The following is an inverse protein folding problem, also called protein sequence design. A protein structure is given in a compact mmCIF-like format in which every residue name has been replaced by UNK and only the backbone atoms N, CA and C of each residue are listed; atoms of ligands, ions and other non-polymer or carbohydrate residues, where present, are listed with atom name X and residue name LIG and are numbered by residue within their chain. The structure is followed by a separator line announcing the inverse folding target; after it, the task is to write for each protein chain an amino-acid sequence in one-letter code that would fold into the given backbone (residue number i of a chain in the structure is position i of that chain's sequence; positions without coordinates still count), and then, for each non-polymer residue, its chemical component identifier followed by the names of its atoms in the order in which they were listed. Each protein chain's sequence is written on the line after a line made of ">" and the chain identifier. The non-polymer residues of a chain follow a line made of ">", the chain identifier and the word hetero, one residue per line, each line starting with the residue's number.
data_IF_449121335743
#
_entry.id   IF_449121335743
#
_cell.length_a   1.000
_cell.length_b   1.000
_cell.length_c   1.000
_cell.angle_alpha   90.00
_cell.angle_beta   90.00
_cell.angle_gamma   90.00
#
_symmetry.space_group_name_H-M   'P 1'
#
loop_
_entity.id
_entity.type
_entity.pdbx_description
1 polymer ?
#
# COMPACT_ATOMS: atom_id res chain seq x y z
N UNK A 1 1.49 25.43 -14.50
CA UNK A 1 1.62 24.09 -14.23
C UNK A 1 0.92 23.80 -13.19
N UNK A 2 0.10 22.39 -12.76
CA UNK A 2 -0.22 22.65 -11.29
C UNK A 2 0.56 22.11 -10.41
N UNK A 3 0.52 22.51 -8.84
CA UNK A 3 1.36 21.71 -7.92
C UNK A 3 0.92 20.37 -7.42
N UNK A 4 1.40 19.37 -7.18
CA UNK A 4 1.05 18.35 -6.49
C UNK A 4 1.85 17.86 -5.51
N UNK A 5 1.07 17.28 -4.38
CA UNK A 5 1.65 16.89 -3.22
C UNK A 5 1.51 15.52 -3.17
N UNK A 6 3.08 14.89 -2.93
CA UNK A 6 2.92 13.15 -3.06
C UNK A 6 3.38 12.96 -1.39
N UNK A 7 2.35 12.08 -0.90
CA UNK A 7 2.73 11.73 0.55
C UNK A 7 2.81 10.20 0.48
N UNK A 8 4.21 9.52 1.05
CA UNK A 8 4.07 7.66 0.73
C UNK A 8 5.29 7.25 1.33
N UNK A 9 5.15 6.23 2.01
CA UNK A 9 6.50 5.07 2.15
C UNK A 9 7.83 5.72 1.19
N UNK A 10 7.44 5.31 -0.20
CA UNK A 10 7.71 5.30 -1.05
C UNK A 10 7.72 6.49 -2.01
N UNK A 11 7.78 7.45 -2.57
CA UNK A 11 7.41 8.60 -3.34
C UNK A 11 7.19 8.65 -4.74
N UNK A 12 8.45 7.86 -5.10
CA UNK A 12 9.60 7.68 -6.58
C UNK A 12 7.97 6.99 -7.67
N UNK A 13 7.81 6.53 -7.40
CA UNK A 13 7.00 6.07 -8.77
C UNK A 13 5.44 6.63 -8.89
N UNK A 14 5.16 7.19 -7.97
CA UNK A 14 4.10 8.64 -8.07
C UNK A 14 4.16 9.63 -8.70
N UNK A 15 5.99 10.18 -8.40
CA UNK A 15 6.35 11.10 -8.38
C UNK A 15 6.65 11.20 -10.19
N UNK A 16 7.49 10.10 -10.33
CA UNK A 16 7.38 10.07 -11.81
C UNK A 16 6.72 10.27 -12.77
N UNK A 17 5.22 9.42 -12.17
CA UNK A 17 3.96 10.03 -13.50
C UNK A 17 3.42 10.33 -13.40
N UNK A 18 3.51 11.55 -12.21
CA UNK A 18 2.99 13.10 -12.11
C UNK A 18 4.18 13.66 -13.16
N UNK A 19 5.47 14.01 -12.51
CA UNK A 19 6.13 14.99 -13.48
C UNK A 19 5.97 14.82 -14.92
N UNK A 20 6.00 13.42 -15.51
CA UNK A 20 5.35 12.98 -16.99
C UNK A 20 4.16 13.50 -17.05
N UNK A 21 3.19 13.54 -16.59
CA UNK A 21 1.77 14.22 -16.82
C UNK A 21 2.08 15.50 -16.45
N UNK A 22 3.00 16.31 -16.42
CA UNK A 22 2.97 17.26 -16.38
C UNK A 22 3.15 18.30 -15.23
N UNK A 23 2.94 17.98 -14.03
CA UNK A 23 2.58 18.78 -12.60
C UNK A 23 4.17 19.28 -12.13
N UNK A 24 3.97 20.21 -11.51
CA UNK A 24 4.53 20.15 -10.27
C UNK A 24 5.01 19.94 -9.32
N UNK A 25 5.93 18.76 -9.31
CA UNK A 25 5.94 17.90 -8.05
C UNK A 25 6.46 17.86 -6.63
N UNK A 26 6.03 17.81 -5.82
CA UNK A 26 6.32 18.19 -4.20
C UNK A 26 6.29 16.81 -3.50
N UNK A 27 7.56 15.95 -2.79
CA UNK A 27 7.48 14.97 -2.47
C UNK A 27 7.57 14.68 -0.98
N UNK A 28 6.62 13.77 -0.14
CA UNK A 28 7.05 13.91 1.49
C UNK A 28 7.36 12.13 1.67
N UNK A 29 8.51 11.49 1.67
CA UNK A 29 8.57 10.49 1.66
C UNK A 29 9.75 9.79 2.46
N UNK A 30 9.66 8.49 2.80
CA UNK A 30 10.96 7.94 3.91
C UNK A 30 11.92 8.12 3.63
N UNK A 31 11.96 8.04 2.04
CA UNK A 31 13.72 7.73 1.57
C UNK A 31 14.24 8.95 1.09
N UNK A 32 13.65 10.00 -0.02
CA UNK A 32 13.65 10.91 -0.61
C UNK A 32 15.13 10.84 -1.84
N UNK A 33 15.25 9.82 -2.13
CA UNK A 33 16.34 9.11 -2.73
C UNK A 33 16.58 10.21 -4.45
N UNK A 34 17.70 10.02 -5.00
CA UNK A 34 17.90 10.72 -5.46
C UNK A 34 17.26 10.53 -6.90
N UNK A 35 16.75 9.47 -7.78
CA UNK A 35 15.28 9.28 -8.52
C UNK A 35 14.34 10.08 -8.19
N UNK A 36 13.75 10.23 -6.49
CA UNK A 36 12.71 10.74 -6.31
C UNK A 36 13.24 12.34 -6.68
N UNK A 37 14.17 13.30 -6.34
CA UNK A 37 14.71 14.40 -6.40
C UNK A 37 14.71 14.74 -8.01
N UNK A 38 14.97 14.04 -8.55
CA UNK A 38 15.25 14.32 -9.95
C UNK A 38 14.30 14.66 -10.70
N UNK A 39 12.94 14.43 -10.37
CA UNK A 39 11.30 14.73 -10.57
C UNK A 39 10.78 15.51 -9.85
N UNK A 40 11.23 15.75 -9.04
CA UNK A 40 10.34 16.66 -7.49
C UNK A 40 10.88 17.66 -7.55
N UNK A 41 10.30 18.65 -7.79
CA UNK A 41 10.59 20.61 -7.08
C UNK A 41 11.12 20.06 -5.82
N UNK A 42 10.31 19.79 -5.05
CA UNK A 42 11.16 19.89 -3.17
C UNK A 42 10.84 18.05 -3.15
N UNK A 43 11.89 17.70 -1.66
CA UNK A 43 12.01 16.51 -1.19
C UNK A 43 12.02 16.92 0.17
N UNK A 44 10.71 16.23 0.93
CA UNK A 44 10.52 16.06 2.32
C UNK A 44 11.23 14.55 2.80
N UNK A 45 11.96 14.34 3.33
CA UNK A 45 11.94 12.75 4.29
C UNK A 45 11.90 12.66 5.20
N UNK A 46 10.29 12.14 5.53
CA UNK A 46 9.89 11.77 6.71
C UNK A 46 10.13 10.42 7.30
N UNK A 47 10.42 10.73 8.90
CA UNK A 47 10.99 9.54 9.57
C UNK A 47 9.76 8.24 9.44
N UNK A 48 10.01 7.11 8.84
CA UNK A 48 9.67 6.12 8.53
C UNK A 48 9.42 5.36 9.98
N UNK A 49 8.22 4.64 10.94
CA UNK A 49 7.89 4.07 11.37
C UNK A 49 7.36 2.89 11.78
N UNK A 50 7.47 2.05 12.66
CA UNK A 50 6.36 0.94 11.92
C UNK A 50 5.27 1.17 11.71
N UNK A 51 4.33 1.72 12.40
CA UNK A 51 2.98 1.83 12.54
C UNK A 51 2.73 2.90 10.97
N UNK A 52 3.51 3.82 10.45
CA UNK A 52 3.29 4.50 9.20
C UNK A 52 4.02 5.64 9.45
N UNK A 53 3.18 6.97 9.12
CA UNK A 53 4.06 8.40 9.55
C UNK A 53 4.42 9.00 10.90
N UNK A 54 5.06 9.53 11.73
CA UNK A 54 4.51 10.68 12.77
C UNK A 54 3.57 11.56 12.12
N UNK A 55 2.68 11.51 13.32
CA UNK A 55 1.59 12.44 12.84
C UNK A 55 1.83 13.93 12.63
N UNK A 56 2.42 14.55 13.68
CA UNK A 56 3.00 15.88 14.45
C UNK A 56 3.97 16.05 12.40
N UNK A 57 4.40 15.35 12.72
CA UNK A 57 6.05 15.85 11.97
C UNK A 57 5.08 15.65 10.17
N UNK A 58 4.41 14.85 10.02
CA UNK A 58 3.90 15.36 8.86
C UNK A 58 2.45 16.70 8.38
N UNK A 59 2.25 16.52 9.43
CA UNK A 59 1.07 17.54 9.92
C UNK A 59 2.11 18.93 9.69
N UNK A 60 2.78 18.84 10.43
CA UNK A 60 3.98 20.18 10.51
C UNK A 60 4.51 20.44 8.74
N UNK A 61 5.33 19.56 8.27
CA UNK A 61 6.04 19.69 6.67
C UNK A 61 4.20 19.82 5.68
N UNK A 62 3.19 19.11 5.76
CA UNK A 62 1.99 19.48 4.76
C UNK A 62 1.91 20.74 5.34
N UNK A 63 1.55 21.99 6.06
CA UNK A 63 1.41 22.62 6.65
C UNK A 63 1.89 24.04 6.32
N UNK A 64 3.45 23.47 6.14
CA UNK A 64 4.29 24.29 5.45
C UNK A 64 4.39 24.41 4.00
N UNK A 65 4.27 23.59 3.16
CA UNK A 65 3.99 23.41 1.68
C UNK A 65 3.01 24.07 1.52
N UNK A 66 1.34 23.60 2.14
CA UNK A 66 0.68 24.56 1.82
C UNK A 66 0.70 26.33 1.42
N UNK A 67 1.03 26.29 2.61
CA UNK A 67 1.54 27.79 2.43
C UNK A 67 2.28 28.39 1.58
N UNK A 68 2.81 28.03 0.50
CA UNK A 68 3.46 28.19 -0.27
C UNK A 68 3.08 27.80 -2.31
N UNK A 69 2.42 26.55 -1.47
CA UNK A 69 1.47 25.93 -2.69
C UNK A 69 0.03 25.90 -2.35
N UNK A 70 -1.05 26.61 -2.14
CA UNK A 70 -2.08 26.96 -1.49
C UNK A 70 -3.27 26.70 -2.53
N UNK A 71 -2.76 26.09 -3.78
CA UNK A 71 -3.82 26.00 -4.40
C UNK A 71 -3.15 24.00 -5.09
N UNK A 72 -2.39 23.38 -4.47
CA UNK A 72 -1.86 22.27 -5.33
C UNK A 72 -3.40 21.34 -4.34
N UNK A 73 -2.88 20.12 -4.66
CA UNK A 73 -3.51 18.87 -4.35
C UNK A 73 -2.96 17.81 -3.64
N UNK A 74 -3.42 16.78 -3.12
CA UNK A 74 -2.69 15.72 -2.65
C UNK A 74 -2.91 14.33 -3.04
N UNK A 75 -2.04 13.29 -3.48
CA UNK A 75 -2.27 12.36 -3.74
C UNK A 75 -1.46 11.22 -2.68
N UNK A 76 -1.63 9.91 -2.08
CA UNK A 76 -1.10 9.57 -1.14
C UNK A 76 -0.51 8.03 -2.11
N UNK A 77 0.27 7.37 -1.22
CA UNK A 77 0.51 6.17 -2.17
C UNK A 77 0.22 5.12 -0.78
N UNK A 78 1.52 4.36 -0.07
CA UNK A 78 1.61 3.30 0.80
C UNK A 78 1.99 4.21 2.31
N UNK A 79 1.79 3.52 3.43
CA UNK A 79 1.90 4.35 4.93
C UNK A 79 0.91 4.30 5.59
N UNK A 80 -0.08 4.85 5.28
CA UNK A 80 -1.41 4.89 5.90
C UNK A 80 -2.24 3.84 5.99
N UNK A 81 -1.99 2.66 5.73
CA UNK A 81 -2.70 1.64 6.32
C UNK A 81 -2.93 1.20 7.63
N UNK A 82 -2.21 1.39 8.21
CA UNK A 82 -2.17 1.34 9.98
C UNK A 82 -2.85 2.67 10.94
N UNK A 83 -2.43 3.78 10.50
CA UNK A 83 -3.67 5.05 10.43
C UNK A 83 -3.91 5.82 9.56
N UNK A 84 -4.94 5.11 8.84
CA UNK A 84 -5.96 5.71 7.56
C UNK A 84 -6.63 7.00 8.46
N UNK A 85 -6.55 7.49 10.01
CA UNK A 85 -7.04 8.68 10.27
C UNK A 85 -6.75 9.88 9.78
N UNK A 86 -4.99 9.51 9.75
CA UNK A 86 -4.26 10.60 8.91
C UNK A 86 -4.70 11.04 7.58
N UNK A 87 -5.26 10.52 7.03
CA UNK A 87 -6.31 11.08 5.52
C UNK A 87 -7.23 11.86 5.58
N UNK A 88 -7.93 12.12 6.95
CA UNK A 88 -9.27 12.92 7.55
C UNK A 88 -8.05 14.14 7.97
N UNK A 89 -7.39 13.94 8.72
CA UNK A 89 -6.82 15.11 9.09
C UNK A 89 -5.91 16.14 7.81
N UNK A 90 -5.62 15.42 6.81
CA UNK A 90 -4.92 16.37 6.13
C UNK A 90 -5.83 17.18 4.73
N UNK A 91 -7.11 15.67 4.95
CA UNK A 91 -7.92 16.80 3.72
C UNK A 91 -8.93 17.47 4.77
N UNK A 92 -8.73 18.33 6.37
CA UNK A 92 -8.70 19.23 6.52
C UNK A 92 -7.98 20.50 5.73
N UNK A 93 -6.84 20.25 5.63
CA UNK A 93 -5.82 21.28 5.50
C UNK A 93 -5.70 21.31 3.64
N UNK A 94 -5.68 20.06 2.83
CA UNK A 94 -5.67 20.05 1.25
C UNK A 94 -6.33 19.24 0.79
N UNK A 95 -6.79 19.45 -0.36
CA UNK A 95 -7.63 18.68 -1.29
C UNK A 95 -6.87 17.17 -1.30
N UNK A 96 -7.57 16.10 -0.80
CA UNK A 96 -6.11 14.67 -0.74
C UNK A 96 -7.42 13.61 -1.78
N UNK A 97 -6.48 13.47 -2.51
CA UNK A 97 -7.25 12.33 -3.49
C UNK A 97 -6.85 10.67 -3.02
N UNK A 98 -7.33 9.79 -2.50
CA UNK A 98 -7.37 8.50 -2.27
C UNK A 98 -8.87 8.00 -1.43
N UNK A 99 -8.36 6.62 -1.12
CA UNK A 99 -9.55 5.74 -0.90
C UNK A 99 -10.16 6.72 0.79
N UNK A 100 -11.19 6.68 1.58
CA UNK A 100 -11.08 7.58 2.61
C UNK A 100 -10.40 6.26 4.11
N UNK A 101 -10.93 6.83 4.75
CA UNK A 101 -10.34 5.95 6.11
C UNK A 101 -11.09 4.42 6.59
N UNK A 102 -12.63 4.78 5.99
CA UNK A 102 -13.54 3.98 6.31
C UNK A 102 -13.01 2.60 5.25
N UNK A 103 -13.36 2.66 4.04
CA UNK A 103 -12.50 2.21 3.32
C UNK A 103 -11.45 1.27 3.56
N UNK A 104 -10.49 2.18 4.14
CA UNK A 104 -9.32 1.70 4.01
C UNK A 104 -9.56 0.83 4.81
N UNK A 105 -10.21 1.08 5.97
CA UNK A 105 -9.99 0.26 8.04
C UNK A 105 -10.63 -1.11 7.32
N UNK A 106 -11.91 -0.96 6.26
CA UNK A 106 -12.56 -2.37 6.07
C UNK A 106 -11.92 -3.16 5.21
N UNK A 107 -11.13 -2.40 4.53
CA UNK A 107 -10.74 -3.43 3.54
C UNK A 107 -9.05 -4.29 3.90
N UNK A 108 -8.58 -3.72 5.28
CA UNK A 108 -7.91 -3.88 6.19
C UNK A 108 -8.11 -5.14 7.11
N UNK A 109 -9.28 -5.15 7.42
CA UNK A 109 -10.00 -6.17 8.32
C UNK A 109 -10.45 -7.53 7.30
N UNK A 110 -9.54 -8.51 8.05
CA UNK A 110 -9.72 -9.72 7.02
C UNK A 110 -11.04 -10.33 7.59
N UNK A 111 -11.40 -10.21 8.39
CA UNK A 111 -13.10 -10.67 8.42
C UNK A 111 -14.17 -9.85 7.41
N UNK A 112 -13.86 -8.63 7.37
CA UNK A 112 -14.71 -8.03 6.54
C UNK A 112 -14.80 -7.90 5.28
N UNK A 113 -13.14 -8.09 4.77
CA UNK A 113 -13.18 -8.48 3.40
C UNK A 113 -12.64 -9.71 3.05
N UNK A 114 -12.97 -10.82 3.86
CA UNK A 114 -13.49 -12.35 3.58
C UNK A 114 -14.91 -12.54 3.26
N UNK A 115 -15.38 -11.98 4.10
CA UNK A 115 -17.08 -11.79 4.09
C UNK A 115 -17.87 -11.41 2.85
N UNK A 116 -16.92 -10.12 1.87
CA UNK A 116 -17.34 -9.15 0.96
C UNK A 116 -17.27 -10.11 -0.41
N UNK A 117 -15.95 -10.96 0.10
CA UNK A 117 -15.61 -12.10 -1.12
C UNK A 117 -16.81 -12.87 -1.42
N UNK A 118 -16.91 -13.40 -0.36
CA UNK A 118 -17.79 -14.89 0.06
C UNK A 118 -19.41 -14.18 -0.27
N UNK A 119 -19.71 -12.64 -0.10
CA UNK A 119 -20.94 -12.94 -0.32
C UNK A 119 -21.58 -12.52 -1.67
N UNK A 120 -19.83 -12.25 -2.50
CA UNK A 120 -19.54 -12.03 -4.00
C UNK A 120 -19.06 -13.16 -4.73
N UNK A 121 -19.67 -14.26 -4.16
CA UNK A 121 -19.16 -15.63 -4.74
C UNK A 121 -16.73 -15.75 -5.22
N UNK A 122 -16.69 -14.82 -4.83
CA UNK A 122 -15.22 -14.89 -5.11
C UNK A 122 -14.40 -15.99 -3.77
N UNK A 123 -13.54 -16.99 -4.77
CA UNK A 123 -12.98 -18.00 -4.14
C UNK A 123 -11.61 -16.70 -3.07
N UNK A 124 -11.67 -17.29 -2.14
CA UNK A 124 -10.78 -16.91 -0.88
C UNK A 124 -10.14 -17.75 -0.37
N UNK A 125 -8.67 -17.32 0.46
CA UNK A 125 -8.26 -18.51 1.20
C UNK A 125 -8.90 -18.18 2.34
N UNK A 126 -8.79 -19.41 3.18
CA UNK A 126 -9.71 -19.64 4.91
C UNK A 126 -8.18 -18.94 5.41
N UNK A 127 -9.35 -18.21 6.45
CA UNK A 127 -8.41 -17.38 7.84
C UNK A 127 -8.96 -17.45 8.82
N UNK A 128 -8.34 -17.36 10.19
CA UNK A 128 -8.56 -17.99 11.32
C UNK A 128 -7.86 -16.91 12.28
N UNK A 129 -8.49 -16.34 13.45
CA UNK A 129 -7.91 -16.24 14.11
C UNK A 129 -7.81 -16.93 15.75
N UNK A 130 -8.09 -17.81 15.87
CA UNK A 130 -7.37 -19.39 16.68
C UNK A 130 -6.25 -19.75 15.41
N UNK A 131 -5.07 -19.89 16.67
CA UNK A 131 -3.73 -20.47 15.85
C UNK A 131 -4.40 -21.84 15.47
N UNK A 132 -3.92 -22.47 14.03
CA UNK A 132 -4.08 -23.50 13.90
C UNK A 132 -3.65 -24.93 14.50
N UNK A 133 -4.06 -25.72 14.95
CA UNK A 133 -3.52 -27.20 15.36
C UNK A 133 -2.42 -27.85 14.21
N UNK A 134 -2.75 -27.86 13.19
CA UNK A 134 -1.82 -27.92 12.26
C UNK A 134 -0.60 -26.88 11.21
N UNK A 135 0.48 -26.47 12.09
CA UNK A 135 0.87 -25.51 10.94
C UNK A 135 1.21 -25.47 9.60
N UNK A 136 1.40 -27.01 9.23
CA UNK A 136 1.42 -26.67 7.85
C UNK A 136 0.52 -26.23 6.53
N UNK A 137 1.14 -25.65 5.55
CA UNK A 137 0.45 -24.74 4.92
C UNK A 137 -0.24 -23.34 5.52
N UNK A 138 -0.31 -22.57 6.32
CA UNK A 138 -0.67 -21.45 7.20
C UNK A 138 0.70 -20.74 7.33
N UNK A 139 -0.09 -19.10 6.96
CA UNK A 139 1.00 -17.96 7.48
C UNK A 139 0.30 -17.13 8.25
N UNK A 140 1.27 -16.49 9.14
CA UNK A 140 0.68 -15.78 9.79
C UNK A 140 1.29 -14.19 9.35
N UNK A 141 0.07 -13.54 9.31
CA UNK A 141 0.01 -11.86 8.61
C UNK A 141 -0.31 -11.33 9.71
N UNK A 142 -0.13 -9.86 9.85
CA UNK A 142 -0.49 -8.84 10.94
C UNK A 142 -1.53 -7.90 9.99
N UNK A 143 -2.36 -7.81 10.99
CA UNK A 143 -3.45 -6.59 10.54
C UNK A 143 -3.07 -5.74 9.90
N UNK A 144 -3.64 -4.60 8.57
CA UNK A 144 -3.27 -3.52 8.30
C UNK A 144 -1.67 -3.65 7.51
N UNK A 145 -1.66 -4.77 7.68
CA UNK A 145 0.12 -4.82 7.06
C UNK A 145 0.08 -4.57 5.65
N UNK A 146 1.53 -4.35 4.99
CA UNK A 146 1.86 -4.22 3.60
C UNK A 146 3.00 -4.66 3.85
N UNK A 147 3.51 -4.29 1.86
CA UNK A 147 4.57 -4.99 1.35
C UNK A 147 5.00 -6.23 1.99
N UNK A 148 4.47 -7.06 2.65
CA UNK A 148 4.56 -8.78 2.39
C UNK A 148 5.55 -9.19 3.88
N UNK A 149 6.52 -8.18 3.84
CA UNK A 149 7.37 -8.15 4.97
C UNK A 149 7.45 -8.57 6.22
N UNK A 150 5.56 -8.80 6.30
CA UNK A 150 5.08 -8.86 7.81
C UNK A 150 4.91 -10.73 7.77
N UNK A 151 4.88 -11.29 6.61
CA UNK A 151 4.16 -12.31 6.27
C UNK A 151 5.33 -13.41 6.20
N UNK A 152 4.49 -14.43 7.42
CA UNK A 152 5.64 -15.65 7.26
C UNK A 152 4.75 -16.79 7.54
N UNK A 153 5.72 -18.05 7.22
CA UNK A 153 5.23 -19.15 7.67
C UNK A 153 4.70 -19.57 8.68
N UNK A 154 4.07 -20.44 9.39
CA UNK A 154 3.68 -20.53 10.68
C UNK A 154 4.64 -21.58 11.28
N UNK A 155 4.81 -22.77 10.38
CA UNK A 155 5.90 -23.55 10.31
C UNK A 155 7.10 -22.93 11.20
N UNK A 156 8.13 -21.39 10.89
CA UNK A 156 8.73 -21.07 11.15
C UNK A 156 8.68 -20.52 12.48
N UNK A 157 7.70 -20.21 13.53
CA UNK A 157 7.25 -18.97 14.41
C UNK A 157 6.53 -19.94 16.05
N UNK A 158 7.88 -19.91 16.34
CA UNK A 158 7.81 -20.71 17.98
C UNK A 158 7.66 -19.87 19.25
N UNK A 159 6.44 -18.22 18.86
CA UNK A 159 6.49 -17.86 19.77
C UNK A 159 4.77 -17.87 19.77
N UNK A 160 3.84 -17.61 21.08
CA UNK A 160 2.83 -17.35 20.90
C UNK A 160 2.09 -15.79 21.60
N UNK A 161 3.28 -15.06 21.13
CA UNK A 161 3.45 -13.28 21.28
C UNK A 161 3.06 -12.93 19.97
N UNK A 162 2.81 -13.34 18.61
CA UNK A 162 2.44 -12.53 17.47
C UNK A 162 1.22 -11.93 17.57
N UNK A 163 0.72 -10.59 17.70
CA UNK A 163 -0.53 -10.35 16.91
C UNK A 163 -0.92 -10.44 15.70
N UNK A 164 -2.01 -11.06 15.34
CA UNK A 164 -2.22 -10.89 13.67
C UNK A 164 -3.56 -12.24 13.66
N UNK A 165 -3.56 -12.37 12.29
CA UNK A 165 -4.36 -13.41 12.13
C UNK A 165 -3.72 -15.05 10.99
N UNK A 166 -4.13 -15.57 10.43
CA UNK A 166 -3.62 -17.18 10.22
C UNK A 166 -4.44 -16.91 9.02
N UNK A 167 -4.01 -17.41 7.76
CA UNK A 167 -4.23 -17.83 6.48
C UNK A 167 -3.84 -18.59 5.30
N UNK A 168 -4.76 -19.73 5.41
CA UNK A 168 -4.34 -20.69 4.33
C UNK A 168 -3.44 -19.94 3.11
N UNK A 169 -2.30 -20.68 2.90
CA UNK A 169 -1.73 -20.40 2.00
C UNK A 169 -2.47 -21.12 0.35
N UNK A 170 -2.11 -20.40 -0.80
CA UNK A 170 -2.61 -20.90 -2.08
C UNK A 170 -1.04 -20.89 -3.17
N UNK A 171 -0.73 -21.92 -3.33
CA UNK A 171 0.42 -22.31 -4.15
C UNK A 171 -0.33 -21.32 -5.89
N UNK A 172 0.69 -20.94 -6.51
CA UNK A 172 0.04 -20.26 -7.63
C UNK A 172 0.99 -18.77 -8.24
N UNK A 173 0.85 -18.23 -9.36
CA UNK A 173 1.54 -17.27 -9.69
C UNK A 173 0.72 -16.02 -8.93
N UNK A 174 1.66 -15.04 -8.61
CA UNK A 174 0.84 -14.18 -7.66
C UNK A 174 0.63 -12.80 -8.32
N UNK A 175 -0.29 -12.87 -9.11
CA UNK A 175 -0.85 -11.29 -9.74
C UNK A 175 -1.22 -10.02 -8.84
N UNK A 176 -1.23 -8.73 -9.77
CA UNK A 176 -1.36 -7.57 -8.88
C UNK A 176 -2.33 -6.86 -10.11
N UNK A 177 -3.57 -6.41 -9.61
CA UNK A 177 -4.64 -5.52 -10.65
C UNK A 177 -4.75 -4.34 -9.76
N UNK A 178 -4.55 -3.42 -11.39
CA UNK A 178 -4.63 -1.91 -11.21
C UNK A 178 -5.69 -1.63 -11.91
N UNK A 179 -6.30 -0.72 -10.77
CA UNK A 179 -7.40 0.26 -11.54
C UNK A 179 -8.23 1.21 -10.66
N UNK A 180 -8.81 2.09 -11.47
CA UNK A 180 -8.90 3.24 -10.72
C UNK A 180 -11.13 2.80 -10.62
N UNK A 181 -11.08 3.12 -9.33
CA UNK A 181 -12.56 3.43 -8.82
C UNK A 181 -13.33 4.93 -8.64
N UNK A 182 -14.37 5.04 -9.04
CA UNK A 182 -14.79 6.15 -8.87
C UNK A 182 -16.26 5.78 -8.44
N UNK A 183 -17.09 6.21 -7.75
CA UNK A 183 -18.36 5.96 -7.60
C UNK A 183 -18.44 4.42 -7.32
N UNK A 184 -19.31 3.56 -8.29
CA UNK A 184 -19.41 2.52 -8.43
C UNK A 184 -18.88 1.46 -9.58
N UNK A 185 -17.99 2.22 -9.95
CA UNK A 185 -17.39 1.88 -11.23
C UNK A 185 -15.88 1.39 -10.86
N UNK A 186 -15.58 0.86 -11.41
CA UNK A 186 -13.76 0.32 -11.65
C UNK A 186 -13.03 0.12 -13.19
N UNK A 187 -12.37 0.88 -13.83
CA UNK A 187 -11.40 0.92 -14.80
C UNK A 187 -10.29 0.17 -14.42
N UNK A 188 -9.89 -1.10 -15.13
CA UNK A 188 -8.67 -2.01 -14.89
C UNK A 188 -7.86 -1.10 -15.49
N UNK A 189 -7.14 -0.74 -15.53
CA UNK A 189 -5.42 -0.16 -16.02
C UNK A 189 -4.38 -1.52 -16.34
N UNK A 190 -4.62 -2.54 -15.55
CA UNK A 190 -3.78 -3.17 -16.05
C UNK A 190 -3.66 -4.26 -15.17
N UNK A 191 -2.80 -5.77 -15.02
CA UNK A 191 -2.27 -6.52 -14.55
C UNK A 191 -1.02 -6.58 -14.64
N UNK A 192 -0.52 -7.27 -13.36
CA UNK A 192 1.09 -7.26 -13.19
C UNK A 192 1.25 -8.73 -12.70
N UNK A 193 2.87 -9.03 -13.04
CA UNK A 193 2.94 -10.69 -11.89
C UNK A 193 4.04 -10.06 -11.02
N UNK A 194 3.72 -9.96 -10.05
CA UNK A 194 4.76 -10.14 -8.78
C UNK A 194 6.05 -11.05 -8.86
N UNK A 195 7.08 -10.17 -8.84
CA UNK A 195 8.38 -10.99 -8.62
C UNK A 195 8.67 -11.18 -6.95
N UNK A 196 8.89 -13.00 -6.82
CA UNK A 196 9.34 -13.48 -5.91
C UNK A 196 10.93 -13.32 -5.32
N UNK A 197 10.40 -13.05 -4.03
CA UNK A 197 11.94 -12.62 -2.73
C UNK A 197 12.70 -13.77 -3.26
N UNK A 198 13.56 -13.58 -3.88
CA UNK A 198 14.86 -14.29 -3.53
C UNK A 198 15.76 -14.47 -2.65
N UNK A 199 15.97 -12.77 -2.60
CA UNK A 199 17.09 -12.53 -1.80
C UNK A 199 17.30 -12.73 0.10
N UNK A 200 15.71 -12.50 0.03
CA UNK A 200 15.56 -12.74 2.05
C UNK A 200 14.88 -14.03 2.15
N UNK A 201 15.67 -15.19 2.27
CA UNK A 201 14.78 -15.92 2.68
C UNK A 201 14.28 -16.40 3.98
N UNK A 202 14.56 -15.03 5.05
CA UNK A 202 13.42 -14.92 6.29
C UNK A 202 12.07 -14.31 6.29
N UNK A 203 12.10 -13.15 4.80
CA UNK A 203 10.76 -12.91 4.15
C UNK A 203 10.75 -12.87 3.05
N UNK A 204 10.39 -14.21 3.22
CA UNK A 204 10.02 -14.72 1.08
C UNK A 204 9.07 -14.31 0.93
N UNK A 205 7.63 -13.41 1.52
CA UNK A 205 6.80 -13.01 0.82
C UNK A 205 6.97 -11.09 0.86
N UNK A 206 7.98 -10.90 1.15
CA UNK A 206 8.78 -9.42 0.81
C UNK A 206 8.58 -9.13 -0.61
N UNK A 207 7.79 -7.99 -0.69
CA UNK A 207 7.69 -7.08 -1.99
C UNK A 207 8.61 -6.81 -2.50
N UNK A 208 9.55 -7.35 -3.82
CA UNK A 208 10.62 -6.73 -4.48
C UNK A 208 10.29 -5.91 -5.95
N UNK A 209 8.90 -6.19 -6.53
CA UNK A 209 8.41 -5.54 -7.89
C UNK A 209 7.43 -6.07 -8.28
N UNK A 210 6.86 -5.71 -9.58
CA UNK A 210 6.30 -6.42 -10.60
C UNK A 210 6.57 -6.40 -11.83
N UNK A 211 6.39 -6.92 -12.88
CA UNK A 211 6.50 -6.77 -14.46
C UNK A 211 5.11 -6.69 -15.20
N UNK A 212 5.09 -6.00 -15.81
CA UNK A 212 4.00 -6.18 -16.97
C UNK A 212 4.53 -5.92 -18.25
N UNK A 213 4.06 -6.40 -19.61
CA UNK A 213 2.63 -6.97 -18.91
C UNK A 213 2.75 -8.33 -18.66
N UNK A 214 1.65 -8.53 -17.61
CA UNK A 214 1.67 -9.79 -17.07
C UNK A 214 1.80 -11.25 -18.37
N UNK A 215 2.28 -12.10 -17.84
CA UNK A 215 1.63 -13.20 -18.97
C UNK A 215 -0.39 -13.66 -18.96
N UNK A 216 -0.84 -13.32 -18.18
CA UNK A 216 -2.10 -13.19 -18.08
C UNK A 216 -2.25 -12.07 -18.97
N UNK A 217 -2.49 -10.87 -19.45
CA UNK A 217 -2.11 -9.82 -20.44
C UNK A 217 -2.09 -10.26 -21.81
N UNK A 218 -1.21 -11.39 -22.17
CA UNK A 218 -0.87 -11.67 -23.50
C UNK A 218 -1.62 -12.84 -23.79
N UNK A 219 -2.46 -13.36 -23.27
CA UNK A 219 -3.42 -14.19 -23.74
C UNK A 219 -5.18 -13.72 -24.10
N UNK A 220 -4.50 -12.17 -23.92
CA UNK A 220 -6.25 -11.97 -24.06
C UNK A 220 -6.09 -10.78 -25.06
N UNK A 221 -4.93 -10.60 -25.85
CA UNK A 221 -4.90 -9.95 -26.97
C UNK A 221 -4.73 -10.48 -28.35
#
# INVERSE_FOLDING_TARGET
>A
MRDIFIVARTGRALATSAYQAGYEVHVLDCFADEDTKAVAKTTCQLQSLREGFDKTELMEQVKELVSFYPKAVMVVGTGFEKTPELLEDLAKIIPVFSNDEKTIKSLKDPIYFSNILRNASIKSPEISFARPSDSHGWLLKEIAGAGGGHVRWLSQINSSRYSGYYQKYISGNVLSALFLAKDRYATLIGISEQLESKQFKSMPFLFEGVVRPSSVDQQHR
#
